data_IF_921025499493
#
_entry.id   IF_921025499493
#
_cell.length_a   1.000
_cell.length_b   1.000
_cell.length_c   1.000
_cell.angle_alpha   90.00
_cell.angle_beta   90.00
_cell.angle_gamma   90.00
#
_symmetry.space_group_name_H-M   'P 1'
#
loop_
_entity.id
_entity.type
_entity.pdbx_description
1 polymer ?
#
# COMPACT_ATOMS: atom_id res chain seq x y z
N UNK A 1 12.96 -23.69 -10.17
CA UNK A 1 12.84 -22.75 -11.08
C UNK A 1 11.61 -22.93 -11.14
N UNK A 2 10.32 -21.87 -10.67
CA UNK A 2 8.57 -21.90 -11.33
C UNK A 2 8.75 -20.76 -12.18
N UNK A 3 8.22 -21.05 -13.02
CA UNK A 3 7.23 -19.65 -14.17
C UNK A 3 6.22 -19.93 -14.06
N UNK A 4 5.30 -18.38 -13.78
CA UNK A 4 3.79 -18.59 -13.50
C UNK A 4 3.07 -18.82 -14.97
N UNK A 5 2.15 -18.96 -15.02
CA UNK A 5 0.75 -19.03 -16.03
C UNK A 5 0.53 -18.33 -16.23
N UNK A 6 0.48 -17.72 -17.25
CA UNK A 6 -0.50 -16.62 -18.24
C UNK A 6 -1.89 -16.20 -17.23
N UNK A 7 -1.93 -15.37 -16.90
CA UNK A 7 -3.41 -14.61 -16.10
C UNK A 7 -3.81 -14.61 -14.43
N UNK A 8 -2.52 -14.80 -13.52
CA UNK A 8 -2.51 -14.64 -12.18
C UNK A 8 -3.21 -13.18 -11.80
N UNK A 9 -3.95 -13.02 -11.19
CA UNK A 9 -4.83 -11.82 -10.14
C UNK A 9 -3.79 -12.29 -8.96
N UNK A 10 -2.77 -10.76 -8.85
CA UNK A 10 -2.45 -10.87 -7.31
C UNK A 10 -3.06 -9.92 -6.40
N UNK A 11 -3.03 -10.10 -5.07
CA UNK A 11 -3.45 -9.43 -4.16
C UNK A 11 -2.74 -8.46 -3.51
N UNK A 12 -3.47 -7.61 -2.83
CA UNK A 12 -2.02 -6.77 -1.67
C UNK A 12 -2.61 -6.41 -0.59
N UNK A 13 -2.23 -6.42 0.54
CA UNK A 13 -2.23 -5.96 2.18
C UNK A 13 -0.91 -5.81 2.66
N UNK A 14 -1.14 -4.42 3.52
CA UNK A 14 0.22 -4.56 4.05
C UNK A 14 -0.06 -3.80 5.47
N UNK A 15 0.52 -4.59 6.66
CA UNK A 15 1.36 -4.37 7.28
C UNK A 15 2.90 -5.11 7.48
N UNK A 16 3.78 -4.13 7.38
CA UNK A 16 5.36 -4.57 7.57
C UNK A 16 5.41 -5.80 7.84
N UNK A 17 5.89 -7.09 7.06
CA UNK A 17 6.24 -8.30 6.55
C UNK A 17 5.34 -8.70 6.17
N UNK A 18 6.10 -10.33 4.87
CA UNK A 18 5.63 -11.23 4.74
C UNK A 18 4.70 -11.44 2.99
N UNK A 19 5.41 -11.97 2.60
CA UNK A 19 4.47 -12.91 1.15
C UNK A 19 3.56 -11.93 0.03
N UNK A 20 4.34 -11.89 -0.79
CA UNK A 20 3.99 -11.91 -2.40
C UNK A 20 3.72 -13.43 -2.80
N UNK A 21 2.86 -14.10 -2.50
CA UNK A 21 2.86 -15.39 -3.18
C UNK A 21 1.55 -15.82 -3.82
N UNK A 22 2.30 -16.61 -5.10
CA UNK A 22 0.37 -17.48 -5.44
C UNK A 22 -0.34 -17.33 -4.96
N UNK A 23 -1.73 -17.08 -5.07
CA UNK A 23 -2.78 -17.04 -4.13
C UNK A 23 -2.70 -19.13 -3.65
N UNK A 24 -2.53 -19.20 -3.41
CA UNK A 24 -2.62 -20.70 -2.40
C UNK A 24 -4.18 -20.63 -1.86
N UNK A 25 -4.66 -22.11 -1.92
CA UNK A 25 -6.06 -21.63 -1.35
C UNK A 25 -6.14 -21.20 -0.87
N UNK A 26 -6.89 -20.45 -0.51
CA UNK A 26 -7.78 -19.50 0.89
C UNK A 26 -7.51 -18.45 1.29
N UNK A 27 -6.70 -17.63 0.30
CA UNK A 27 -6.23 -16.34 0.08
C UNK A 27 -7.08 -15.32 -1.01
N UNK A 28 -7.50 -14.59 0.32
CA UNK A 28 -8.64 -13.79 -0.53
C UNK A 28 -7.60 -12.03 -1.34
N UNK A 29 -8.19 -12.12 -2.57
CA UNK A 29 -7.94 -10.93 -3.10
C UNK A 29 -8.47 -9.94 -2.63
N UNK A 30 -7.94 -8.54 -2.30
CA UNK A 30 -8.65 -7.55 -2.37
C UNK A 30 -7.83 -6.33 -3.37
N UNK A 31 -6.81 -6.06 -3.97
CA UNK A 31 -6.10 -5.25 -5.06
C UNK A 31 -6.25 -6.04 -5.99
N UNK A 32 -6.53 -5.75 -7.12
CA UNK A 32 -6.54 -6.59 -8.37
C UNK A 32 -5.23 -5.99 -9.12
N UNK A 33 -4.26 -6.75 -9.30
CA UNK A 33 -3.16 -6.47 -9.84
C UNK A 33 -1.88 -7.12 -10.28
N UNK A 34 -0.57 -6.91 -10.57
CA UNK A 34 0.61 -7.74 -10.61
C UNK A 34 1.63 -7.12 -9.86
N UNK A 35 2.19 -8.29 -9.13
CA UNK A 35 3.42 -7.82 -8.24
C UNK A 35 4.54 -8.53 -8.85
N UNK A 36 5.64 -7.91 -8.87
CA UNK A 36 6.94 -8.22 -9.73
C UNK A 36 8.04 -8.12 -8.52
N UNK A 37 8.69 -9.71 -8.62
CA UNK A 37 9.97 -9.66 -7.88
C UNK A 37 11.09 -10.48 -8.26
N UNK A 38 12.17 -10.25 -7.76
CA UNK A 38 12.92 -8.78 -7.85
C UNK A 38 12.91 -7.47 -8.82
N UNK A 39 12.56 -6.36 -7.98
CA UNK A 39 12.44 -5.62 -8.67
C UNK A 39 13.82 -4.36 -8.37
N UNK A 40 13.59 -2.80 -8.53
CA UNK A 40 14.96 -2.19 -8.03
C UNK A 40 14.45 -1.67 -6.50
N UNK A 41 15.74 -2.22 -5.96
CA UNK A 41 15.42 -1.47 -4.33
C UNK A 41 14.93 -0.59 -4.18
N UNK A 42 14.04 0.09 -3.49
CA UNK A 42 13.92 1.14 -2.98
C UNK A 42 13.84 1.24 -1.17
N UNK A 43 14.91 2.52 -1.03
CA UNK A 43 14.31 3.12 0.47
C UNK A 43 15.17 4.43 0.38
N UNK A 44 14.20 4.84 1.03
CA UNK A 44 14.08 6.15 0.74
C UNK A 44 12.96 6.71 1.88
N UNK A 45 13.04 8.21 2.00
CA UNK A 45 12.14 9.38 2.86
C UNK A 45 10.69 9.28 2.02
N UNK A 46 9.36 9.77 2.84
CA UNK A 46 8.56 9.93 1.99
C UNK A 46 7.88 11.63 3.06
N UNK A 47 7.34 11.90 1.78
CA UNK A 47 6.24 13.49 2.29
C UNK A 47 5.23 12.85 1.41
N UNK A 48 4.01 13.27 2.01
CA UNK A 48 2.74 13.21 1.73
C UNK A 48 1.27 13.59 2.58
N UNK A 49 0.62 13.90 1.79
CA UNK A 49 -1.04 13.78 2.51
C UNK A 49 -1.72 12.80 2.46
N UNK A 50 -2.85 12.41 3.05
CA UNK A 50 -3.61 11.25 3.35
C UNK A 50 -5.19 12.12 3.05
N UNK A 51 -6.25 11.67 2.09
CA UNK A 51 -7.62 11.72 1.95
C UNK A 51 -8.43 11.71 2.96
N UNK A 52 -9.41 12.42 2.49
CA UNK A 52 -10.27 12.11 3.90
C UNK A 52 -11.30 11.02 3.58
N UNK A 53 -11.38 10.56 2.63
CA UNK A 53 -12.22 8.80 2.52
C UNK A 53 -11.39 8.10 2.91
N UNK A 54 -9.92 8.35 3.74
CA UNK A 54 -8.88 7.46 3.82
C UNK A 54 -9.00 6.65 5.12
N UNK A 55 -9.22 5.42 5.78
CA UNK A 55 -9.19 5.19 7.16
C UNK A 55 -8.36 5.27 8.00
N UNK A 56 -7.84 5.98 7.36
CA UNK A 56 -6.44 6.58 8.76
C UNK A 56 -6.22 8.65 8.79
N UNK A 57 -8.12 8.79 8.20
CA UNK A 57 -8.02 10.20 8.04
C UNK A 57 -7.41 11.59 6.72
N UNK A 58 -7.69 12.43 6.72
CA UNK A 58 -6.95 13.45 6.25
C UNK A 58 -6.00 14.20 7.02
N UNK A 59 -4.61 13.53 6.69
CA UNK A 59 -3.33 14.33 7.13
C UNK A 59 -2.52 14.53 6.67
N UNK A 60 -1.19 15.43 7.13
CA UNK A 60 0.13 15.44 6.30
C UNK A 60 0.85 14.11 7.21
N UNK A 61 1.95 13.66 6.30
CA UNK A 61 2.70 12.62 7.06
C UNK A 61 4.11 12.76 6.41
N UNK A 62 4.94 12.02 7.08
CA UNK A 62 6.31 11.69 6.58
C UNK A 62 5.80 10.22 7.34
N UNK A 63 6.91 9.93 6.75
CA UNK A 63 7.35 7.51 6.49
C UNK A 63 8.59 7.53 5.42
N UNK A 64 8.74 6.63 5.64
CA UNK A 64 9.31 5.67 4.37
C UNK A 64 9.34 4.68 3.68
N UNK A 65 9.79 4.43 2.42
CA UNK A 65 9.85 3.14 1.79
C UNK A 65 10.84 2.15 1.67
N UNK A 66 10.37 1.17 1.75
CA UNK A 66 11.64 -0.08 1.80
C UNK A 66 10.94 -1.10 0.93
N UNK A 67 11.19 -1.10 -0.25
CA UNK A 67 10.69 -2.51 -1.31
C UNK A 67 11.48 -2.95 -2.29
N UNK A 68 11.52 -4.36 -2.23
CA UNK A 68 11.95 -4.82 -3.64
C UNK A 68 11.26 -5.44 -4.44
N UNK A 69 9.79 -5.08 -4.13
CA UNK A 69 9.03 -5.39 -5.41
C UNK A 69 8.82 -4.29 -6.28
N UNK A 70 7.60 -4.43 -7.31
CA UNK A 70 7.39 -3.51 -8.25
C UNK A 70 5.78 -3.82 -8.12
N UNK A 71 4.78 -3.20 -7.95
CA UNK A 71 3.37 -3.63 -8.03
C UNK A 71 2.42 -2.73 -9.17
N UNK A 72 1.86 -3.11 -10.09
CA UNK A 72 0.97 -2.74 -10.98
C UNK A 72 -0.77 -2.89 -10.61
N UNK A 73 -1.15 -1.84 -10.39
CA UNK A 73 -2.50 -2.41 -9.69
C UNK A 73 -3.56 -2.18 -10.95
N UNK A 74 -4.20 -2.68 -11.04
CA UNK A 74 -5.84 -2.34 -12.05
C UNK A 74 -6.29 -0.89 -12.20
N UNK A 75 -6.34 -0.49 -13.68
CA UNK A 75 -6.76 0.71 -13.77
C UNK A 75 -8.12 0.91 -12.76
N UNK A 76 -8.32 2.16 -12.45
CA UNK A 76 -9.32 2.66 -11.45
C UNK A 76 -9.22 2.08 -9.94
N UNK A 77 -8.22 1.76 -9.93
CA UNK A 77 -7.30 1.74 -8.22
C UNK A 77 -7.26 2.74 -7.64
N UNK A 78 -8.12 3.21 -6.72
CA UNK A 78 -8.19 4.10 -5.55
C UNK A 78 -6.90 4.12 -4.57
N UNK A 79 -6.41 5.47 -4.43
CA UNK A 79 -5.12 6.04 -3.86
C UNK A 79 -5.58 7.44 -2.37
N UNK A 80 -5.29 6.64 -1.51
CA UNK A 80 -5.31 8.14 -0.35
C UNK A 80 -4.71 8.61 -0.27
N UNK A 81 -3.21 8.32 -0.41
CA UNK A 81 -2.37 8.83 -0.37
C UNK A 81 -1.79 9.62 -1.46
N UNK A 82 -1.08 11.22 -1.33
CA UNK A 82 -0.44 11.67 -2.68
C UNK A 82 0.72 12.32 -1.63
N UNK A 83 2.00 11.45 -2.67
CA UNK A 83 3.42 11.88 -2.49
C UNK A 83 3.50 13.32 -2.70
N UNK A 84 4.66 13.90 -2.32
CA UNK A 84 5.47 15.20 -2.58
C UNK A 84 6.92 14.78 -2.71
N UNK A 85 7.03 13.37 -1.48
CA UNK A 85 8.54 12.63 -2.02
C UNK A 85 8.71 11.52 -1.42
N UNK A 86 8.84 10.39 -2.44
CA UNK A 86 8.84 9.16 -2.72
C UNK A 86 8.18 8.63 -3.79
N UNK A 87 8.39 7.28 -4.04
CA UNK A 87 8.17 6.52 -5.41
C UNK A 87 6.83 5.90 -4.81
N UNK A 88 5.91 5.90 -3.88
CA UNK A 88 4.88 5.03 -3.76
C UNK A 88 4.67 4.15 -4.79
N UNK A 89 3.27 4.05 -5.38
CA UNK A 89 2.56 2.60 -5.84
C UNK A 89 2.61 3.09 -7.39
N UNK A 90 2.21 4.37 -7.86
CA UNK A 90 2.03 4.63 -9.11
C UNK A 90 2.14 6.51 -9.11
N UNK A 91 3.32 7.23 -9.61
CA UNK A 91 3.14 8.12 -9.97
C UNK A 91 3.13 9.13 -9.20
N UNK A 92 3.66 8.88 -7.85
CA UNK A 92 3.64 9.79 -6.44
C UNK A 92 2.36 9.42 -5.63
N UNK A 93 1.17 8.31 -6.33
CA UNK A 93 0.17 7.88 -5.42
C UNK A 93 0.87 6.82 -4.92
N UNK A 94 0.25 6.77 -3.73
CA UNK A 94 0.31 5.48 -2.90
C UNK A 94 -0.86 5.28 -2.19
N UNK A 95 -1.00 4.10 -1.45
CA UNK A 95 -2.08 3.68 -0.41
C UNK A 95 -3.40 3.55 -1.12
N UNK A 96 -3.61 2.45 -1.78
CA UNK A 96 -4.42 1.73 -2.69
C UNK A 96 -5.34 1.44 -1.73
N UNK A 97 -6.71 1.94 -1.88
CA UNK A 97 -7.92 2.14 -1.24
C UNK A 97 -8.86 0.97 -1.59
N UNK A 98 -9.22 0.23 -0.94
CA UNK A 98 -10.72 -0.17 -0.98
C UNK A 98 -11.33 -0.52 0.27
N UNK A 99 -12.70 0.00 -0.02
CA UNK A 99 -13.44 0.15 1.03
C UNK A 99 -12.50 0.52 2.53
N UNK A 100 -12.51 0.11 3.83
CA UNK A 100 -11.92 0.37 4.79
C UNK A 100 -10.22 -0.18 4.98
N UNK A 101 -9.77 -0.91 3.58
CA UNK A 101 -8.75 -1.41 3.57
C UNK A 101 -7.72 -0.77 2.63
N UNK A 102 -6.13 -0.50 3.07
CA UNK A 102 -5.47 0.31 2.46
C UNK A 102 -4.28 -0.76 2.38
N UNK A 103 -3.35 -0.75 1.26
CA UNK A 103 -2.24 -1.32 0.91
C UNK A 103 -1.15 -0.55 0.32
N UNK A 104 -0.30 -0.15 0.94
CA UNK A 104 0.80 1.00 1.13
C UNK A 104 2.10 0.35 0.68
N UNK A 105 3.25 1.06 0.11
CA UNK A 105 4.55 1.04 0.44
C UNK A 105 5.30 1.84 1.78
N UNK A 106 4.26 3.05 2.09
CA UNK A 106 4.73 3.71 2.95
C UNK A 106 4.35 3.43 4.11
N UNK A 107 5.77 2.89 5.02
CA UNK A 107 5.74 3.19 6.30
C UNK A 107 5.58 4.65 6.84
N UNK A 108 4.12 4.83 7.54
CA UNK A 108 4.22 5.98 8.39
C UNK A 108 5.13 6.20 9.65
N UNK A 109 5.89 6.98 9.75
CA UNK A 109 6.29 7.42 11.26
C UNK A 109 5.47 8.06 12.38
N UNK A 110 5.69 6.90 13.39
CA UNK A 110 4.44 6.24 14.09
C UNK A 110 4.62 8.25 15.32
N UNK A 111 5.41 8.76 15.15
CA UNK A 111 5.31 10.01 15.86
C UNK A 111 4.74 10.81 15.43
N UNK A 112 5.01 11.64 14.24
CA UNK A 112 4.51 12.65 13.49
C UNK A 112 3.09 12.08 12.41
N UNK A 113 2.58 10.85 12.55
CA UNK A 113 1.49 10.54 12.16
C UNK A 113 0.59 9.66 13.31
N UNK A 114 0.81 10.03 14.20
CA UNK A 114 -0.39 10.05 15.32
C UNK A 114 -1.92 10.22 15.47
N UNK A 115 -2.51 11.06 14.72
CA UNK A 115 -3.97 11.44 14.72
C UNK A 115 -4.13 11.04 13.99
N UNK A 116 -3.56 9.96 12.57
CA UNK A 116 -3.61 9.01 11.44
C UNK A 116 -4.13 7.83 12.41
N UNK A 117 -3.29 7.19 12.76
CA UNK A 117 -3.11 6.17 13.37
C UNK A 117 -4.39 6.22 14.79
N UNK A 118 -4.50 7.63 15.70
CA UNK A 118 -5.64 7.64 16.16
C UNK A 118 -7.56 7.30 15.61
N UNK A 119 -7.08 7.59 14.66
CA UNK A 119 -8.27 8.16 13.72
C UNK A 119 -8.84 6.50 13.19
N UNK A 120 -7.72 5.99 12.72
CA UNK A 120 -7.68 4.46 12.22
C UNK A 120 -8.18 3.83 13.24
N UNK A 121 -8.10 3.98 14.48
CA UNK A 121 -8.45 3.46 15.73
C UNK A 121 -10.03 3.72 15.98
N UNK A 122 -10.41 4.57 15.77
CA UNK A 122 -11.74 5.14 15.80
C UNK A 122 -12.49 4.43 15.34
N UNK A 123 -12.18 4.50 14.00
CA UNK A 123 -13.00 3.63 12.88
C UNK A 123 -13.15 2.02 13.01
N UNK A 124 -12.12 1.91 13.85
CA UNK A 124 -12.58 0.10 14.29
C UNK A 124 -13.23 0.38 15.25
N UNK A 125 -14.01 0.85 16.05
CA UNK A 125 -15.08 1.09 17.40
C UNK A 125 -16.24 0.99 16.81
N UNK A 126 -16.49 1.59 15.42
CA UNK A 126 -18.21 1.69 14.95
C UNK A 126 -18.03 0.65 14.10
#
# INVERSE_FOLDING_TARGET
>A
MYTPEEGATVAVGVITGVAVGVAARGVRVIFAGEARMPARRMLGYVVGTSAAMSPTGQAAFRGHEFHYSDVRLLPGTRYAYRLTRGSGIRDGLDGALRDRTIGSYTHLHPVTSRGMLAHFVDCCRE
#
